data_IF_368720157984
#
_entry.id   IF_368720157984
#
_cell.length_a   1.000
_cell.length_b   1.000
_cell.length_c   1.000
_cell.angle_alpha   90.00
_cell.angle_beta   90.00
_cell.angle_gamma   90.00
#
_symmetry.space_group_name_H-M   'P 1'
#
loop_
_entity.id
_entity.type
_entity.pdbx_description
1 polymer ?
#
# COMPACT_ATOMS: atom_id res chain seq x y z
N UNK A 1 -41.11 1.50 -50.10
CA UNK A 1 -40.35 3.11 -49.70
C UNK A 1 -39.07 3.02 -49.87
N UNK A 2 -38.81 4.39 -50.52
CA UNK A 2 -37.22 4.42 -50.36
C UNK A 2 -36.15 4.26 -50.26
N UNK A 3 -34.93 3.42 -50.73
CA UNK A 3 -33.81 3.63 -50.59
C UNK A 3 -33.19 4.77 -50.80
N UNK A 4 -32.25 5.37 -49.99
CA UNK A 4 -31.12 6.48 -50.46
C UNK A 4 -30.46 5.96 -49.35
N UNK A 5 -28.98 6.01 -49.74
CA UNK A 5 -27.98 6.18 -50.89
C UNK A 5 -26.39 7.13 -49.88
N UNK A 6 -26.15 5.99 -49.90
CA UNK A 6 -24.43 6.18 -49.34
C UNK A 6 -24.17 7.60 -50.62
N UNK A 7 -23.96 8.72 -50.13
CA UNK A 7 -22.60 9.12 -50.85
C UNK A 7 -21.33 8.58 -50.22
N UNK A 8 -20.51 8.91 -50.92
CA UNK A 8 -18.92 9.12 -51.20
C UNK A 8 -18.16 10.15 -51.52
N UNK A 9 -17.22 10.23 -50.56
CA UNK A 9 -16.07 10.99 -50.77
C UNK A 9 -16.01 12.71 -50.43
N UNK A 10 -15.14 13.09 -49.25
CA UNK A 10 -14.73 13.75 -49.49
C UNK A 10 -13.10 14.09 -48.88
N UNK A 11 -12.07 14.12 -49.77
CA UNK A 11 -11.12 14.56 -49.01
C UNK A 11 -10.69 15.55 -48.70
N UNK A 12 -10.24 16.21 -47.22
CA UNK A 12 -9.90 17.02 -46.62
C UNK A 12 -9.20 16.89 -45.24
N UNK A 13 -7.85 17.23 -45.07
CA UNK A 13 -7.20 17.35 -44.20
C UNK A 13 -6.69 16.44 -42.97
N UNK A 14 -5.29 16.68 -43.00
CA UNK A 14 -4.55 15.44 -41.97
C UNK A 14 -4.92 15.89 -40.68
N UNK A 15 -5.15 14.82 -40.06
CA UNK A 15 -5.53 14.93 -38.28
C UNK A 15 -4.60 14.91 -37.98
N UNK A 16 -4.21 15.92 -37.01
CA UNK A 16 -3.16 16.48 -36.24
C UNK A 16 -2.63 15.77 -35.68
N UNK A 17 -1.12 15.27 -35.10
CA UNK A 17 -0.63 14.67 -34.71
C UNK A 17 -1.01 14.06 -33.20
N UNK A 18 -1.72 12.95 -33.14
CA UNK A 18 -2.23 11.97 -32.17
C UNK A 18 -0.62 12.33 -31.21
N UNK A 19 -0.67 13.01 -29.79
CA UNK A 19 0.23 12.48 -28.91
C UNK A 19 0.47 11.50 -29.13
N UNK A 20 1.26 10.48 -29.68
CA UNK A 20 1.90 9.50 -28.80
C UNK A 20 2.52 9.70 -27.90
N UNK A 21 1.24 9.43 -26.82
CA UNK A 21 1.79 8.84 -25.11
C UNK A 21 2.77 8.09 -24.92
N UNK A 22 3.89 7.96 -25.01
CA UNK A 22 4.87 7.12 -24.91
C UNK A 22 4.27 5.86 -23.66
N UNK A 23 3.84 5.57 -24.07
CA UNK A 23 3.30 4.12 -22.93
C UNK A 23 3.89 3.55 -22.51
N UNK A 24 5.54 3.29 -22.95
CA UNK A 24 6.40 2.94 -22.34
C UNK A 24 7.08 3.27 -21.26
N UNK A 25 6.54 4.36 -20.71
CA UNK A 25 7.08 5.12 -19.07
C UNK A 25 5.67 4.27 -18.17
N UNK A 26 4.09 4.69 -18.66
CA UNK A 26 3.28 4.61 -17.38
C UNK A 26 2.86 3.00 -17.42
N UNK A 27 3.56 2.28 -18.32
CA UNK A 27 3.43 0.75 -17.77
C UNK A 27 4.95 0.57 -16.63
N UNK A 28 5.77 0.97 -16.83
CA UNK A 28 6.86 0.97 -15.84
C UNK A 28 6.40 1.63 -14.12
N UNK A 29 5.51 2.71 -14.50
CA UNK A 29 5.08 3.55 -13.23
C UNK A 29 4.67 2.40 -12.61
N UNK A 30 3.04 2.15 -13.13
CA UNK A 30 2.22 1.29 -12.87
C UNK A 30 2.81 -0.35 -12.46
N UNK A 31 3.15 -0.93 -12.85
CA UNK A 31 4.75 -1.96 -12.43
C UNK A 31 5.22 -1.65 -10.95
N UNK A 32 5.97 -0.51 -11.07
CA UNK A 32 6.28 0.01 -9.52
C UNK A 32 5.50 0.27 -8.32
N UNK A 33 4.11 0.81 -8.82
CA UNK A 33 2.87 0.97 -8.23
C UNK A 33 2.48 -0.52 -7.43
N UNK A 34 2.29 -1.25 -8.85
CA UNK A 34 1.64 -2.11 -7.84
C UNK A 34 2.54 -3.25 -6.89
N UNK A 35 4.46 -2.99 -7.30
CA UNK A 35 4.76 -3.48 -6.71
C UNK A 35 4.73 -3.20 -5.02
N UNK A 36 5.18 -1.56 -5.14
CA UNK A 36 4.81 -1.14 -4.21
C UNK A 36 3.47 -1.80 -2.73
N UNK A 37 2.49 -1.71 -3.64
CA UNK A 37 1.16 -1.89 -3.03
C UNK A 37 1.29 -3.62 -2.46
N UNK A 38 1.75 -4.27 -3.08
CA UNK A 38 2.09 -5.52 -2.43
C UNK A 38 2.65 -5.86 -1.64
N UNK A 39 4.06 -5.01 -1.27
CA UNK A 39 4.63 -4.62 -0.69
C UNK A 39 4.26 -3.44 1.10
N UNK A 40 3.74 -2.81 0.63
CA UNK A 40 2.82 -2.21 1.73
C UNK A 40 1.51 -3.21 2.54
N UNK A 41 1.30 -3.57 1.80
CA UNK A 41 0.19 -4.87 2.05
C UNK A 41 1.43 -6.04 3.34
N UNK A 42 1.71 -6.77 2.63
CA UNK A 42 3.02 -7.51 3.16
C UNK A 42 3.85 -7.20 4.32
N UNK A 43 4.03 -5.97 4.47
CA UNK A 43 4.56 -5.23 5.91
C UNK A 43 3.55 -5.15 6.69
N UNK A 44 2.48 -4.79 6.38
CA UNK A 44 1.04 -4.24 6.74
C UNK A 44 0.01 -5.83 7.58
N UNK A 45 0.15 -6.43 6.90
CA UNK A 45 0.64 -8.09 7.68
C UNK A 45 1.07 -8.72 8.61
N UNK A 46 2.75 -8.66 7.98
CA UNK A 46 3.50 -9.19 8.92
C UNK A 46 3.43 -7.95 10.58
N UNK A 47 2.90 -6.90 10.40
CA UNK A 47 2.71 -5.78 11.88
C UNK A 47 1.53 -6.55 12.56
N UNK A 48 0.37 -7.27 11.57
CA UNK A 48 -0.79 -7.82 12.53
C UNK A 48 -0.38 -9.18 12.99
N UNK A 49 0.40 -9.71 12.24
CA UNK A 49 0.96 -10.74 12.63
C UNK A 49 1.76 -10.67 14.15
N UNK A 50 2.60 -9.98 13.96
CA UNK A 50 3.05 -9.34 15.63
C UNK A 50 2.57 -8.64 16.63
N UNK A 51 1.32 -8.37 16.55
CA UNK A 51 1.26 -7.29 17.37
C UNK A 51 0.19 -8.18 18.49
N UNK A 52 -0.08 -9.84 18.44
CA UNK A 52 -0.59 -10.71 19.28
C UNK A 52 0.88 -10.72 20.53
N UNK A 53 1.79 -10.58 19.95
CA UNK A 53 3.12 -10.94 20.97
C UNK A 53 3.65 -9.87 21.77
N UNK A 54 3.21 -8.74 21.36
CA UNK A 54 3.35 -6.72 22.06
C UNK A 54 2.09 -7.17 23.04
N UNK A 55 2.76 -7.03 24.32
CA UNK A 55 1.94 -6.82 25.52
C UNK A 55 1.18 -5.62 25.72
N UNK A 56 -0.25 -5.36 25.68
CA UNK A 56 -1.18 -4.32 26.18
C UNK A 56 -0.73 -3.98 27.72
N UNK A 57 0.05 -2.79 26.95
CA UNK A 57 0.09 -1.93 28.67
C UNK A 57 -1.11 -0.47 29.36
N UNK A 58 -2.14 -1.06 28.80
CA UNK A 58 -2.99 -0.04 28.97
C UNK A 58 -4.04 -0.45 28.38
N UNK A 59 -5.22 -0.20 29.31
CA UNK A 59 -6.37 -0.36 28.73
C UNK A 59 -7.06 -0.41 27.47
N UNK A 60 -6.54 1.28 26.93
CA UNK A 60 -6.91 1.55 25.67
C UNK A 60 -5.98 0.45 24.18
N UNK A 61 -4.79 0.32 24.84
CA UNK A 61 -4.14 -1.02 23.91
C UNK A 61 -4.60 -2.16 24.08
N UNK A 62 -5.77 -2.65 25.11
CA UNK A 62 -6.49 -3.80 24.99
C UNK A 62 -7.53 -3.89 24.05
N UNK A 63 -8.34 -2.54 24.37
CA UNK A 63 -9.65 -2.02 23.21
C UNK A 63 -8.94 -2.10 22.04
N UNK A 64 -7.88 -1.92 21.26
CA UNK A 64 -6.79 -1.59 20.61
C UNK A 64 -6.93 -3.10 19.36
N UNK A 65 -6.25 -3.94 20.26
CA UNK A 65 -6.06 -5.02 20.06
C UNK A 65 -7.65 -5.85 19.71
N UNK A 66 -8.97 -5.93 20.05
CA UNK A 66 -10.01 -6.06 20.34
C UNK A 66 -10.66 -5.32 18.93
N UNK A 67 -10.66 -4.34 18.82
CA UNK A 67 -11.24 -3.37 17.62
C UNK A 67 -10.69 -4.36 16.36
N UNK A 68 -9.20 -4.54 16.09
CA UNK A 68 -8.15 -5.17 15.24
C UNK A 68 -8.83 -6.38 14.95
N UNK A 69 -9.16 -7.23 16.07
CA UNK A 69 -9.85 -8.72 16.24
C UNK A 69 -11.10 -8.31 15.01
N UNK A 70 -11.95 -7.74 16.09
CA UNK A 70 -13.36 -7.65 15.62
C UNK A 70 -13.42 -6.99 13.86
N UNK A 71 -12.69 -6.21 13.60
CA UNK A 71 -12.07 -5.77 12.58
C UNK A 71 -11.81 -6.66 11.14
N UNK A 72 -10.97 -7.29 11.74
CA UNK A 72 -10.73 -8.36 10.69
C UNK A 72 -11.44 -9.48 10.28
N UNK A 73 -11.32 -10.15 8.86
CA UNK A 73 -11.74 -10.43 8.25
C UNK A 73 -12.97 -11.13 8.78
N UNK A 74 -14.10 -11.04 8.31
CA UNK A 74 -15.58 -11.59 9.33
C UNK A 74 -15.75 -12.69 8.30
N UNK A 75 -15.02 -12.96 7.36
CA UNK A 75 -15.65 -14.71 6.39
C UNK A 75 -15.35 -15.82 6.98
N UNK A 76 -15.80 -16.27 8.44
CA UNK A 76 -15.79 -17.55 9.26
C UNK A 76 -16.92 -17.73 8.87
N UNK A 77 -17.24 -18.24 7.74
CA UNK A 77 -18.68 -18.92 7.26
C UNK A 77 -19.55 -19.22 7.93
N UNK A 78 -19.25 -19.77 9.35
CA UNK A 78 -20.60 -19.95 10.56
C UNK A 78 -20.01 -19.25 11.52
N UNK A 79 -21.42 -18.26 11.73
CA UNK A 79 -21.63 -17.48 13.03
C UNK A 79 -22.06 -17.89 14.62
N UNK A 80 -21.56 -19.41 14.49
CA UNK A 80 -21.57 -20.07 15.36
C UNK A 80 -20.14 -20.31 16.10
N UNK A 81 -19.60 -20.44 15.74
CA UNK A 81 -17.85 -21.19 15.13
C UNK A 81 -16.84 -20.74 15.84
N UNK A 82 -16.95 -19.46 16.92
CA UNK A 82 -15.97 -18.41 17.88
C UNK A 82 -16.80 -17.20 18.01
N UNK A 83 -16.26 -17.09 19.44
CA UNK A 83 -17.44 -16.11 20.52
C UNK A 83 -17.26 -14.71 19.67
N UNK A 84 -17.38 -14.50 18.85
CA UNK A 84 -16.84 -13.17 18.28
C UNK A 84 -18.44 -12.16 18.65
N UNK A 85 -19.41 -12.41 19.16
CA UNK A 85 -20.76 -11.82 19.57
C UNK A 85 -20.15 -11.86 21.06
N UNK A 86 -19.61 -12.47 21.35
CA UNK A 86 -19.00 -11.96 23.26
C UNK A 86 -18.20 -10.93 22.97
N UNK A 87 -16.80 -11.18 22.05
CA UNK A 87 -16.06 -10.04 21.94
C UNK A 87 -16.49 -8.96 21.45
N UNK A 88 -17.33 -8.80 20.69
CA UNK A 88 -17.99 -7.60 20.00
C UNK A 88 -18.66 -6.69 21.49
N UNK A 89 -19.76 -7.58 22.01
CA UNK A 89 -20.17 -7.22 23.30
C UNK A 89 -19.21 -6.40 24.62
N UNK A 90 -18.51 -7.30 24.99
CA UNK A 90 -16.82 -6.70 25.64
C UNK A 90 -16.69 -5.55 25.26
N UNK A 91 -15.99 -5.41 23.67
CA UNK A 91 -15.51 -4.45 23.33
C UNK A 91 -16.81 -3.15 23.55
N UNK A 92 -17.72 -3.07 22.97
CA UNK A 92 -18.42 -2.02 22.94
C UNK A 92 -18.65 -1.56 24.98
N UNK A 93 -19.07 -2.38 25.78
CA UNK A 93 -18.58 -2.22 26.91
C UNK A 93 -17.12 -1.76 28.03
N UNK A 94 -16.20 -2.36 27.04
CA UNK A 94 -14.83 -1.65 27.87
C UNK A 94 -14.89 0.07 26.94
N UNK A 95 -15.52 -0.01 25.64
CA UNK A 95 -15.24 1.54 25.08
C UNK A 95 -16.48 2.71 25.81
N UNK A 96 -17.40 1.67 26.43
CA UNK A 96 -18.40 2.80 27.63
C UNK A 96 -17.83 2.76 28.98
N UNK A 97 -16.45 2.24 29.51
CA UNK A 97 -16.24 2.23 30.58
C UNK A 97 -14.87 3.44 30.42
N UNK A 98 -13.99 3.24 29.77
CA UNK A 98 -12.86 3.54 29.06
C UNK A 98 -12.64 4.49 28.05
N UNK A 99 -13.94 4.85 27.32
CA UNK A 99 -13.55 5.54 25.94
C UNK A 99 -13.29 4.88 24.71
N UNK A 100 -13.66 5.14 23.48
CA UNK A 100 -13.15 4.64 22.64
C UNK A 100 -11.48 5.26 22.38
N UNK A 101 -10.99 4.21 21.21
CA UNK A 101 -9.85 5.13 20.54
C UNK A 101 -9.94 6.15 19.83
N UNK A 102 -8.70 7.18 20.17
CA UNK A 102 -9.09 8.16 19.53
C UNK A 102 -9.21 7.95 18.15
N UNK A 103 -10.13 8.88 17.06
CA UNK A 103 -10.10 8.72 16.18
C UNK A 103 -9.21 9.34 15.28
N UNK A 104 -8.25 8.26 14.68
CA UNK A 104 -7.11 8.47 13.70
C UNK A 104 -7.41 8.96 12.55
N UNK A 105 -7.54 10.69 12.72
CA UNK A 105 -7.77 11.41 11.82
C UNK A 105 -6.55 11.00 10.93
N UNK A 106 -7.15 10.70 9.62
CA UNK A 106 -5.53 10.46 8.58
C UNK A 106 -5.00 11.61 8.21
N UNK A 107 -4.15 12.07 9.37
CA UNK A 107 -3.66 13.44 8.49
C UNK A 107 -2.64 12.97 7.91
N UNK A 108 -2.97 13.82 6.77
CA UNK A 108 -2.66 13.70 5.44
C UNK A 108 -1.27 14.30 5.55
N UNK A 109 -1.16 15.01 6.49
CA UNK A 109 0.24 16.06 6.68
C UNK A 109 1.43 14.81 7.41
N UNK A 110 0.60 14.47 8.67
CA UNK A 110 1.74 13.32 8.84
C UNK A 110 2.37 12.12 7.60
N UNK A 111 1.44 11.43 7.54
CA UNK A 111 1.45 10.48 6.39
C UNK A 111 2.52 11.32 5.48
N UNK A 112 2.47 12.52 4.97
CA UNK A 112 3.92 13.20 3.89
C UNK A 112 4.86 13.22 4.19
N UNK A 113 5.13 13.50 5.76
CA UNK A 113 6.51 13.54 6.65
C UNK A 113 7.07 12.48 6.60
N UNK A 114 6.35 11.58 6.84
CA UNK A 114 6.95 9.78 7.22
C UNK A 114 6.73 9.78 5.75
N UNK A 115 6.54 9.87 4.90
CA UNK A 115 7.08 9.42 3.45
C UNK A 115 8.22 10.09 3.17
N UNK A 116 8.42 11.70 3.69
CA UNK A 116 9.63 12.14 3.14
C UNK A 116 10.50 11.95 3.77
N UNK A 117 10.45 11.15 5.17
CA UNK A 117 11.67 10.64 6.28
C UNK A 117 12.15 9.32 5.66
N UNK A 118 11.17 8.58 4.95
CA UNK A 118 11.27 7.09 4.32
C UNK A 118 12.51 7.68 3.05
N UNK A 119 11.69 8.40 2.39
CA UNK A 119 12.52 8.66 1.05
C UNK A 119 13.92 9.40 1.11
N UNK A 120 14.11 10.36 2.25
CA UNK A 120 15.32 10.76 2.46
C UNK A 120 16.39 9.26 2.92
N UNK A 121 15.81 8.27 3.56
CA UNK A 121 16.45 7.34 4.49
C UNK A 121 16.99 6.35 2.80
N UNK A 122 15.88 6.42 2.26
CA UNK A 122 15.95 5.50 0.38
C UNK A 122 16.94 5.62 -0.22
N UNK A 123 17.11 7.05 -0.23
CA UNK A 123 17.87 8.19 -1.31
C UNK A 123 19.40 7.99 -0.42
N UNK A 124 19.91 7.97 0.64
CA UNK A 124 20.82 7.65 1.69
C UNK A 124 21.55 6.41 1.33
N UNK A 125 20.77 5.15 1.85
CA UNK A 125 20.48 4.17 1.27
C UNK A 125 20.79 3.56 -0.13
N UNK A 126 20.48 4.23 -1.20
CA UNK A 126 21.19 3.98 -2.48
C UNK A 126 22.24 4.39 -2.43
N UNK A 127 22.49 5.88 -2.20
CA UNK A 127 23.83 6.39 -2.35
C UNK A 127 24.83 5.34 -1.59
N UNK A 128 24.55 4.95 -0.77
CA UNK A 128 26.28 3.74 0.31
C UNK A 128 26.29 2.88 -0.83
N UNK A 129 25.13 1.88 -1.02
CA UNK A 129 25.32 1.08 -2.36
C UNK A 129 25.83 1.13 -2.91
N UNK A 130 25.83 2.44 -4.02
CA UNK A 130 26.59 2.37 -4.75
C UNK A 130 28.13 3.14 -4.81
N UNK A 131 28.47 3.30 -3.65
CA UNK A 131 29.94 3.52 -2.91
C UNK A 131 30.24 2.05 -3.13
N UNK A 132 30.18 1.55 -2.43
CA UNK A 132 30.24 -0.38 -2.60
C UNK A 132 30.26 -0.58 -3.46
N UNK A 133 29.86 -0.32 -3.91
CA UNK A 133 29.94 -1.52 -5.19
C UNK A 133 30.48 -1.16 -6.60
N UNK A 134 31.10 0.29 -6.31
CA UNK A 134 32.42 0.82 -6.69
C UNK A 134 33.66 0.58 -5.94
N UNK A 135 33.91 0.07 -5.08
CA UNK A 135 35.28 -0.56 -4.45
C UNK A 135 35.54 -1.52 -4.99
N UNK A 136 34.79 -2.70 -4.98
CA UNK A 136 35.85 -3.95 -5.84
C UNK A 136 36.60 -3.77 -6.89
N UNK A 137 38.26 -4.32 -6.34
CA UNK A 137 39.06 -3.79 -7.36
C UNK A 137 39.12 -5.21 -8.37
N UNK A 138 38.95 -4.94 -9.52
CA UNK A 138 39.59 -5.57 -10.76
C UNK A 138 40.82 -6.16 -10.68
N UNK A 139 41.05 -7.03 -10.07
CA UNK A 139 42.18 -7.71 -9.83
C UNK A 139 42.78 -7.93 -11.47
N UNK A 140 43.79 -7.21 -11.94
CA UNK A 140 44.52 -7.47 -12.73
C UNK A 140 45.40 -8.26 -12.81
N UNK A 141 45.24 -9.50 -13.13
CA UNK A 141 45.82 -10.88 -13.31
C UNK A 141 46.82 -10.71 -14.62
N UNK A 142 48.22 -9.65 -14.32
CA UNK A 142 48.79 -9.51 -15.07
C UNK A 142 50.17 -10.79 -14.02
N UNK A 143 50.64 -11.91 -14.67
CA UNK A 143 51.41 -12.98 -14.34
C UNK A 143 51.90 -13.51 -16.00
N UNK A 144 53.14 -12.84 -15.56
CA UNK A 144 54.29 -13.24 -16.90
C UNK A 144 54.43 -14.78 -17.44
#
# INVERSE_FOLDING_TARGET
MVNTGTQVLTAGEPMPPQPSVSTTGVGSEHLMACEAEVFAMTEALKLQDSIPEVAATSLIGVIAKLEMIVGADRDIGDPTDFPWPHIASVLRDLKAIAGGLPVSRRNRETTRNDVAKHWESAVKLVAALEEDGAAEPRGDVAVL
#
